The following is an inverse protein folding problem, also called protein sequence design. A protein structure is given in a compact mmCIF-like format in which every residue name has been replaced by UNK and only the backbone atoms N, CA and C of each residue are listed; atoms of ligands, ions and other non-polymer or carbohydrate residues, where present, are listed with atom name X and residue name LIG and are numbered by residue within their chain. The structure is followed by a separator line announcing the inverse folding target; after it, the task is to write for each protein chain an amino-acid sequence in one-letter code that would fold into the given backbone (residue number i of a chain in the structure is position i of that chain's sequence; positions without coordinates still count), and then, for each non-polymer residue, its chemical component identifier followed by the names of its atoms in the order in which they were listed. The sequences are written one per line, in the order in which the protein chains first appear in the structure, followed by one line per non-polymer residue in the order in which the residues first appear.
data_IF_166902011438
#
_entry.id   IF_166902011438
#
_cell.length_a   1.000
_cell.length_b   1.000
_cell.length_c   1.000
_cell.angle_alpha   90.00
_cell.angle_beta   90.00
_cell.angle_gamma   90.00
#
_symmetry.space_group_name_H-M   'P 1'
#
loop_
_entity.id
_entity.type
_entity.pdbx_description
1 polymer ?
#
# COMPACT_ATOMS: atom_id res chain seq x y z
N UNK A 1 -7.14 28.18 -14.54
CA UNK A 1 -6.63 26.84 -14.48
C UNK A 1 -7.13 26.37 -12.64
N UNK A 2 -7.49 25.52 -12.65
CA UNK A 2 -7.76 25.07 -11.20
C UNK A 2 -7.24 24.60 -10.77
N UNK A 3 -6.55 25.32 -9.60
CA UNK A 3 -5.16 24.40 -8.42
C UNK A 3 -5.67 23.65 -7.70
N UNK A 4 -5.20 22.19 -7.93
CA UNK A 4 -5.34 21.45 -6.98
C UNK A 4 -4.41 20.71 -6.47
N UNK A 5 -4.68 20.24 -5.15
CA UNK A 5 -3.67 19.75 -3.47
C UNK A 5 -4.20 18.01 -4.17
N UNK A 6 -2.48 17.71 -3.92
CA UNK A 6 -2.50 16.31 -3.20
C UNK A 6 -2.43 15.73 -2.38
N UNK A 7 -3.79 15.08 -1.87
CA UNK A 7 -3.95 14.46 -0.53
C UNK A 7 -3.72 12.95 -1.33
N UNK A 8 -2.64 12.25 -0.05
CA UNK A 8 -2.54 10.67 0.08
C UNK A 8 -2.99 10.41 0.85
N UNK A 9 -4.37 9.25 1.12
CA UNK A 9 -4.67 8.57 2.29
C UNK A 9 -4.47 7.36 2.46
N UNK A 10 -3.80 6.61 3.12
CA UNK A 10 -3.71 5.22 3.48
C UNK A 10 -5.06 4.52 3.17
N UNK A 11 -4.92 3.20 2.42
CA UNK A 11 -6.50 2.66 2.27
C UNK A 11 -6.13 1.24 2.60
N UNK A 12 -5.31 0.71 2.52
CA UNK A 12 -4.84 -0.69 3.08
C UNK A 12 -3.31 -1.17 3.18
N UNK A 13 -3.20 -2.14 3.70
CA UNK A 13 -1.54 -2.52 4.34
C UNK A 13 -1.50 -4.00 4.09
N UNK A 14 -0.38 -4.57 3.49
CA UNK A 14 -0.59 -5.94 3.05
C UNK A 14 1.17 -6.28 3.76
N UNK A 15 1.09 -6.82 4.31
CA UNK A 15 2.61 -8.23 5.07
C UNK A 15 2.78 -9.03 3.38
N UNK A 16 3.87 -8.48 3.51
CA UNK A 16 4.42 -9.29 1.79
C UNK A 16 5.91 -9.78 2.39
N UNK A 17 6.05 -10.83 2.05
CA UNK A 17 7.66 -11.38 2.26
C UNK A 17 8.87 -11.65 0.92
N UNK A 18 9.86 -10.83 0.98
CA UNK A 18 10.80 -10.92 0.28
C UNK A 18 11.64 -11.92 -0.34
N UNK A 19 12.21 -11.76 -1.34
CA UNK A 19 13.32 -13.32 -1.95
C UNK A 19 13.98 -14.25 -0.75
N UNK A 20 14.74 -13.25 0.17
CA UNK A 20 15.46 -13.79 0.44
C UNK A 20 14.64 -14.39 1.70
N UNK A 21 13.69 -14.15 2.04
CA UNK A 21 12.29 -14.51 3.28
C UNK A 21 12.06 -13.02 3.83
N UNK A 22 12.77 -11.95 4.33
CA UNK A 22 12.67 -11.38 5.05
C UNK A 22 11.25 -10.45 4.82
N UNK A 23 10.23 -10.49 6.28
CA UNK A 23 9.39 -10.04 6.30
C UNK A 23 8.93 -7.98 6.45
N UNK A 24 7.92 -7.64 5.33
CA UNK A 24 7.75 -6.37 5.46
C UNK A 24 6.67 -5.69 5.17
N UNK A 25 6.06 -4.65 5.17
CA UNK A 25 4.81 -4.48 4.80
C UNK A 25 4.60 -3.14 3.42
N UNK A 26 3.83 -3.53 2.77
CA UNK A 26 3.54 -2.55 1.68
C UNK A 26 2.10 -1.74 2.07
N UNK A 27 1.84 -0.40 1.54
CA UNK A 27 1.36 0.13 2.09
C UNK A 27 0.76 0.83 0.67
N UNK A 28 -0.79 0.59 0.67
CA UNK A 28 -1.37 1.49 -0.66
C UNK A 28 -1.95 2.69 0.07
N UNK A 29 -1.62 3.90 -0.84
CA UNK A 29 -2.02 4.86 -0.57
C UNK A 29 -2.73 5.42 -1.67
N UNK A 30 -4.44 5.88 -1.65
CA UNK A 30 -5.23 6.52 -2.51
C UNK A 30 -4.90 8.19 -2.41
N UNK A 31 -4.53 8.69 -3.75
CA UNK A 31 -4.12 10.26 -4.00
C UNK A 31 -5.63 10.37 -4.13
N UNK A 32 -5.88 11.48 -3.60
CA UNK A 32 -7.27 12.52 -3.78
C UNK A 32 -6.39 14.11 -4.57
N UNK A 33 -7.02 14.28 -5.59
CA UNK A 33 -7.20 15.59 -6.11
C UNK A 33 -8.02 16.78 -5.73
N UNK A 34 -7.42 17.77 -4.45
CA UNK A 34 -8.65 18.32 -3.69
C UNK A 34 -8.04 20.12 -4.21
N UNK A 35 -9.84 20.49 -4.53
CA UNK A 35 -9.30 21.49 -5.24
C UNK A 35 -8.72 22.78 -3.94
N UNK A 36 -7.98 23.95 -4.54
CA UNK A 36 -7.30 24.79 -3.12
C UNK A 36 -8.15 25.65 -2.92
N UNK A 37 -9.38 26.24 -3.56
CA UNK A 37 -10.12 26.91 -2.98
C UNK A 37 -11.39 26.41 -2.52
N UNK A 38 -11.64 26.15 -1.51
CA UNK A 38 -12.93 25.68 -0.59
C UNK A 38 -14.09 25.78 -1.00
N UNK A 39 -14.47 27.07 -2.17
CA UNK A 39 -15.61 27.49 -1.55
C UNK A 39 -17.10 26.91 -1.94
N UNK A 40 -16.63 26.16 -3.09
CA UNK A 40 -17.91 25.28 -3.96
C UNK A 40 -17.28 23.78 -4.14
N UNK A 41 -16.77 23.27 -4.13
CA UNK A 41 -16.68 21.69 -4.99
C UNK A 41 -15.86 20.70 -3.15
N UNK A 42 -17.13 20.03 -3.47
CA UNK A 42 -16.99 18.96 -2.35
C UNK A 42 -16.47 17.05 -3.28
N UNK A 43 -15.88 17.77 -4.66
CA UNK A 43 -15.86 17.09 -5.74
C UNK A 43 -13.95 16.55 -5.33
N UNK A 44 -14.09 15.98 -4.65
CA UNK A 44 -12.25 14.86 -4.33
C UNK A 44 -12.40 14.39 -5.87
N UNK A 45 -11.72 14.64 -6.70
CA UNK A 45 -10.94 13.55 -7.67
C UNK A 45 -9.84 12.66 -7.38
N UNK A 46 -10.08 11.37 -7.66
CA UNK A 46 -9.14 10.58 -7.84
C UNK A 46 -7.92 9.86 -8.85
N UNK A 47 -6.69 11.21 -8.00
CA UNK A 47 -5.82 10.95 -8.78
C UNK A 47 -4.53 9.86 -8.99
N UNK A 48 -5.28 8.77 -8.31
CA UNK A 48 -4.08 7.52 -8.09
C UNK A 48 -3.91 6.67 -7.08
N UNK A 49 -3.15 5.69 -7.05
CA UNK A 49 -2.96 5.02 -6.31
C UNK A 49 -1.41 4.48 -6.41
N UNK A 50 -0.69 4.78 -5.40
CA UNK A 50 0.81 4.72 -4.83
C UNK A 50 1.20 3.29 -3.43
N UNK A 51 1.82 2.58 -4.16
CA UNK A 51 2.48 1.82 -3.15
C UNK A 51 3.66 2.50 -2.33
N UNK A 52 3.79 1.90 -1.01
CA UNK A 52 5.55 1.86 -0.31
C UNK A 52 5.81 0.81 0.91
N UNK A 53 7.12 0.61 0.66
CA UNK A 53 7.54 -0.18 1.58
C UNK A 53 7.09 0.50 3.20
N UNK A 54 7.32 0.23 4.47
CA UNK A 54 7.26 0.87 5.74
C UNK A 54 8.14 1.73 5.87
N UNK A 55 9.71 1.36 5.61
CA UNK A 55 10.40 2.36 5.28
C UNK A 55 10.41 3.61 4.26
N UNK A 56 9.38 3.79 3.47
CA UNK A 56 9.14 5.04 2.29
C UNK A 56 9.67 4.60 1.11
N UNK A 57 10.18 3.12 0.65
CA UNK A 57 10.34 2.50 -0.37
C UNK A 57 9.43 2.57 -1.19
N UNK A 58 9.67 3.51 -2.66
CA UNK A 58 8.26 3.09 -3.05
C UNK A 58 8.20 1.93 -4.23
N UNK A 59 7.45 0.78 -4.27
CA UNK A 59 7.11 0.04 -4.88
C UNK A 59 6.20 -0.11 -5.58
N UNK A 60 6.04 -1.01 -6.64
CA UNK A 60 5.00 -1.02 -7.69
C UNK A 60 4.02 -2.42 -7.90
N UNK A 61 3.08 -2.60 -7.86
CA UNK A 61 2.33 -3.60 -7.88
C UNK A 61 2.33 -4.41 -9.01
N UNK A 62 2.98 -5.24 -9.44
CA UNK A 62 3.22 -6.03 -10.48
C UNK A 62 1.72 -7.24 -10.90
N UNK A 63 1.22 -8.21 -9.83
CA UNK A 63 0.23 -8.78 -9.55
C UNK A 63 0.03 -8.65 -8.55
N UNK A 64 -1.80 -9.13 -8.50
CA UNK A 64 -2.65 -8.86 -7.57
C UNK A 64 -1.81 -9.22 -5.61
N UNK A 65 -0.56 -10.18 -5.94
CA UNK A 65 0.19 -9.99 -4.68
C UNK A 65 1.63 -10.10 -4.82
N UNK A 66 2.28 -9.28 -6.32
CA UNK A 66 3.10 -9.35 -6.11
C UNK A 66 3.64 -7.71 -6.09
N UNK A 67 4.59 -7.46 -5.20
CA UNK A 67 5.29 -6.19 -5.53
C UNK A 67 6.82 -6.05 -5.96
N UNK A 68 7.25 -5.32 -6.23
CA UNK A 68 8.70 -4.97 -6.95
C UNK A 68 9.03 -3.94 -6.94
N UNK A 69 10.03 -2.89 -6.28
CA UNK A 69 11.10 -1.88 -5.61
C UNK A 69 10.97 -1.29 -7.65
N UNK A 70 11.01 0.38 -7.46
CA UNK A 70 11.20 1.40 -8.42
C UNK A 70 12.25 0.46 -9.43
N UNK A 71 13.36 0.05 -8.84
CA UNK A 71 14.96 -0.31 -9.28
C UNK A 71 14.61 -1.34 -10.11
N UNK A 72 13.30 -2.16 -9.36
CA UNK A 72 13.79 -4.05 -10.30
C UNK A 72 14.38 -4.81 -9.27
N UNK A 73 15.40 -4.41 -8.15
CA UNK A 73 16.33 -4.84 -7.46
C UNK A 73 15.27 -6.25 -6.13
N UNK A 74 13.96 -5.92 -5.67
CA UNK A 74 13.19 -6.71 -5.12
C UNK A 74 12.09 -6.78 -5.21
N UNK A 75 11.60 -8.01 -5.08
CA UNK A 75 10.25 -8.34 -5.29
C UNK A 75 9.84 -9.38 -3.90
N UNK A 76 8.54 -8.84 -3.71
CA UNK A 76 7.98 -9.07 -2.15
C UNK A 76 6.18 -9.57 -3.08
N UNK A 77 6.20 -10.79 -2.35
CA UNK A 77 4.98 -11.58 -2.52
C UNK A 77 4.12 -11.41 -1.08
N UNK A 78 2.85 -11.02 -1.35
CA UNK A 78 2.16 -11.75 -0.10
C UNK A 78 1.58 -12.95 0.00
N UNK A 79 2.65 -13.63 0.68
CA UNK A 79 2.82 -14.89 1.17
C UNK A 79 1.93 -15.05 2.61
N UNK A 80 1.80 -15.69 3.27
CA UNK A 80 1.46 -16.21 4.35
C UNK A 80 2.57 -17.33 4.63
N UNK A 81 2.75 -17.70 5.77
CA UNK A 81 3.72 -18.79 6.28
C UNK A 81 3.44 -20.26 5.62
N UNK A 82 2.81 -20.83 5.23
CA UNK A 82 2.28 -21.59 3.93
C UNK A 82 1.44 -21.48 3.11
N UNK A 83 2.14 -20.50 2.10
CA UNK A 83 1.33 -19.90 1.33
C UNK A 83 -0.22 -19.72 1.03
N UNK A 84 -0.81 -19.40 2.15
CA UNK A 84 -1.73 -19.06 2.06
C UNK A 84 -1.98 -17.61 1.93
N UNK A 85 -3.10 -16.96 1.19
CA UNK A 85 -3.17 -15.82 0.86
C UNK A 85 -3.04 -14.87 1.91
N UNK A 86 -2.05 -14.00 2.53
CA UNK A 86 -2.68 -12.56 3.28
C UNK A 86 -3.94 -12.26 3.15
N UNK A 87 -5.11 -11.58 3.97
CA UNK A 87 -5.72 -10.96 3.65
C UNK A 87 -5.83 -9.27 3.52
N UNK A 88 -5.93 -8.37 2.53
CA UNK A 88 -5.55 -7.04 2.69
C UNK A 88 -5.91 -6.60 4.00
N UNK A 89 -5.52 -5.56 5.01
CA UNK A 89 -5.68 -4.85 6.11
C UNK A 89 -6.42 -3.30 5.87
N UNK A 90 -7.28 -3.40 6.74
CA UNK A 90 -7.73 -1.79 7.23
C UNK A 90 -6.52 -1.37 7.32
N UNK A 91 -6.74 0.19 6.85
CA UNK A 91 -5.58 1.58 6.88
C UNK A 91 -5.41 1.38 8.82
N UNK A 92 -4.41 1.76 8.68
CA UNK A 92 -3.47 2.27 10.23
C UNK A 92 -3.72 1.01 10.95
N UNK A 93 -3.55 -0.49 10.58
CA UNK A 93 -3.02 -1.65 11.04
C UNK A 93 -1.75 -1.68 10.83
N UNK A 94 -1.29 -1.99 11.97
CA UNK A 94 0.29 -2.30 11.77
C UNK A 94 0.86 -3.75 11.21
N UNK A 95 1.75 -3.96 10.42
CA UNK A 95 2.29 -5.26 9.55
C UNK A 95 2.67 -6.08 10.44
N UNK A 96 3.78 -5.60 11.84
CA UNK A 96 3.70 -6.85 12.87
C UNK A 96 2.73 -7.45 14.00
N UNK A 97 1.47 -6.35 14.19
CA UNK A 97 0.36 -7.04 14.52
C UNK A 97 -0.54 -8.03 14.48
N UNK A 98 0.12 -8.42 13.27
CA UNK A 98 -1.09 -9.49 12.40
C UNK A 98 -0.41 -10.95 11.54
N UNK A 99 1.13 -10.69 12.21
CA UNK A 99 1.51 -11.98 11.95
C UNK A 99 1.54 -13.08 12.47
N UNK A 100 0.29 -12.88 13.81
CA UNK A 100 -0.33 -13.79 15.00
C UNK A 100 -1.27 -14.30 14.36
N UNK A 101 -1.68 -14.54 13.16
CA UNK A 101 -3.13 -14.80 12.81
C UNK A 101 -3.05 -16.38 13.05
N UNK A 102 -2.37 -16.86 14.51
CA UNK A 102 -2.99 -18.43 14.52
C UNK A 102 -3.87 -19.28 14.31
N UNK A 103 -3.22 -20.21 13.04
CA UNK A 103 -3.94 -20.91 11.99
C UNK A 103 -4.27 -22.06 13.39
N UNK A 104 -5.79 -22.18 13.92
CA UNK A 104 -5.72 -23.48 14.51
C UNK A 104 -5.94 -24.54 13.59
#
# INVERSE_FOLDING_TARGET
MENFRKEFRLSRSFAVVDSDGARSCVQEYVMHLVPSHAAQSNRSMLGGVVYRLADGTAVRRTQPNRFKTADGDREFSVTGEHGQYLAAMAAGTECGALARFDLN
#
